data_IF_549785525627
#
_entry.id   IF_549785525627
#
_cell.length_a   1.000
_cell.length_b   1.000
_cell.length_c   1.000
_cell.angle_alpha   90.00
_cell.angle_beta   90.00
_cell.angle_gamma   90.00
#
_symmetry.space_group_name_H-M   'P 1'
#
loop_
_entity.id
_entity.type
_entity.pdbx_description
1 polymer ?
#
# COMPACT_ATOMS: atom_id res chain seq x y z
N UNK A 1 29.03 14.67 2.17
CA UNK A 1 28.14 14.48 1.20
C UNK A 1 26.93 13.62 2.12
N UNK A 2 25.52 14.46 1.58
CA UNK A 2 24.54 13.40 2.35
C UNK A 2 24.44 11.95 1.68
N UNK A 3 23.83 11.05 2.83
CA UNK A 3 23.96 9.61 2.58
C UNK A 3 22.85 9.09 1.65
N UNK A 4 23.02 8.67 0.63
CA UNK A 4 22.19 7.69 -0.40
C UNK A 4 20.69 7.83 0.46
N UNK A 5 19.44 8.11 0.62
CA UNK A 5 19.03 7.50 1.35
C UNK A 5 17.52 6.38 0.12
N UNK A 6 17.81 5.02 0.85
CA UNK A 6 17.08 4.37 -0.55
C UNK A 6 15.36 4.39 0.38
N UNK A 7 13.98 4.98 -0.62
CA UNK A 7 13.22 4.98 0.19
C UNK A 7 12.13 4.10 0.40
N UNK A 8 11.36 3.03 1.22
CA UNK A 8 10.33 1.93 1.40
C UNK A 8 9.35 2.28 1.68
N UNK A 9 8.27 2.06 0.62
CA UNK A 9 7.02 1.74 1.28
C UNK A 9 5.98 0.60 1.48
N UNK A 10 5.81 0.84 2.68
CA UNK A 10 5.31 -0.18 3.89
C UNK A 10 3.94 -0.40 3.98
N UNK A 11 3.29 -1.06 2.98
CA UNK A 11 1.80 -1.24 3.26
C UNK A 11 1.10 -2.42 4.00
N UNK A 12 0.40 -2.20 4.75
CA UNK A 12 0.07 -2.77 5.94
C UNK A 12 -1.45 -3.50 5.22
N UNK A 13 -1.61 -4.88 5.81
CA UNK A 13 -3.03 -5.59 5.37
C UNK A 13 -4.11 -5.19 6.12
N UNK A 14 -5.24 -5.90 5.70
CA UNK A 14 -6.48 -5.79 6.15
C UNK A 14 -6.95 -5.81 7.69
N UNK A 15 -7.67 -4.73 8.31
CA UNK A 15 -7.83 -4.40 9.85
C UNK A 15 -6.28 -3.60 10.10
N UNK A 16 -5.72 -3.04 10.02
CA UNK A 16 -4.31 -2.74 10.11
C UNK A 16 -4.52 -0.90 9.68
N UNK A 17 -3.06 -0.26 10.35
CA UNK A 17 -2.93 1.15 9.71
C UNK A 17 -1.78 1.11 9.95
N UNK A 18 -1.07 2.20 9.14
CA UNK A 18 0.28 2.88 9.00
C UNK A 18 1.05 2.42 10.42
N UNK A 19 1.08 3.35 11.01
CA UNK A 19 1.16 3.41 12.65
C UNK A 19 1.46 1.93 13.29
N UNK A 20 0.53 0.84 13.13
CA UNK A 20 1.03 -0.40 13.22
C UNK A 20 1.59 -1.26 12.51
N UNK A 21 1.53 -0.99 11.26
CA UNK A 21 2.78 -1.56 10.94
C UNK A 21 4.13 -1.35 10.77
N UNK A 22 4.36 0.02 11.37
CA UNK A 22 5.59 0.22 11.57
C UNK A 22 6.01 -0.16 13.34
N UNK A 23 5.15 -0.27 13.98
CA UNK A 23 5.25 -0.78 15.53
C UNK A 23 5.81 -2.48 15.12
N UNK A 24 5.19 -3.24 14.48
CA UNK A 24 5.26 -4.57 14.15
C UNK A 24 6.58 -5.09 13.22
N UNK A 25 6.85 -3.80 12.24
CA UNK A 25 7.78 -4.50 11.62
C UNK A 25 9.26 -3.62 12.08
N UNK A 26 9.22 -2.89 13.31
CA UNK A 26 10.52 -2.09 14.19
C UNK A 26 11.67 -3.04 13.91
N UNK A 27 12.05 -4.50 13.92
CA UNK A 27 12.91 -5.24 13.97
C UNK A 27 13.65 -5.45 12.36
N UNK A 28 12.38 -5.59 11.72
CA UNK A 28 13.02 -5.64 10.09
C UNK A 28 13.77 -4.01 9.53
N UNK A 29 13.15 -3.17 10.16
CA UNK A 29 13.44 -1.74 9.90
C UNK A 29 14.97 -1.81 10.27
N UNK A 30 15.00 -2.04 11.63
CA UNK A 30 16.44 -2.73 12.35
C UNK A 30 17.46 -3.18 11.38
N UNK A 31 16.90 -4.03 11.00
CA UNK A 31 17.74 -5.13 10.40
C UNK A 31 18.27 -4.72 8.90
N UNK A 32 17.41 -4.26 8.05
CA UNK A 32 17.41 -3.00 7.11
C UNK A 32 18.47 -2.29 7.43
N UNK A 33 18.34 -1.30 7.99
CA UNK A 33 19.32 -0.55 8.15
C UNK A 33 20.46 -0.57 8.49
N UNK A 34 20.58 -1.86 9.26
CA UNK A 34 21.76 -2.34 9.28
C UNK A 34 22.86 -2.99 8.63
N UNK A 35 22.02 -3.88 7.71
CA UNK A 35 22.40 -4.61 6.58
C UNK A 35 22.79 -3.65 5.96
N UNK A 36 22.29 -2.30 5.43
CA UNK A 36 22.52 -1.35 4.66
C UNK A 36 23.52 -0.22 5.25
N UNK A 37 23.30 0.03 5.48
CA UNK A 37 23.91 1.51 6.54
C UNK A 37 25.35 0.64 6.71
N UNK A 38 25.32 -0.30 7.73
CA UNK A 38 26.55 -0.91 8.45
C UNK A 38 27.48 -1.65 7.30
N UNK A 39 27.41 -1.88 5.90
CA UNK A 39 28.18 -2.27 5.24
C UNK A 39 28.38 -1.59 3.95
N UNK A 40 27.63 -0.36 3.91
CA UNK A 40 27.84 0.96 2.79
C UNK A 40 28.44 1.92 3.57
N UNK A 41 27.91 2.38 4.21
CA UNK A 41 28.39 3.58 5.10
C UNK A 41 27.97 5.12 4.42
N UNK A 42 27.50 4.85 3.10
CA UNK A 42 26.88 6.17 2.15
C UNK A 42 25.59 5.53 2.13
N UNK A 43 24.70 4.95 2.20
CA UNK A 43 23.23 4.19 1.81
C UNK A 43 22.44 4.59 3.17
N UNK A 44 21.45 5.28 3.32
CA UNK A 44 20.28 5.54 4.58
C UNK A 44 19.16 4.47 4.11
N UNK A 45 18.53 4.02 4.89
CA UNK A 45 16.84 3.86 4.84
C UNK A 45 15.52 4.72 5.28
N UNK A 46 14.69 4.73 4.46
CA UNK A 46 13.97 5.91 4.86
C UNK A 46 12.56 5.07 4.88
N UNK A 47 11.18 4.87 5.77
CA UNK A 47 10.62 3.89 5.70
C UNK A 47 8.88 4.80 5.62
N UNK A 48 8.11 4.42 4.71
CA UNK A 48 6.96 5.25 4.72
C UNK A 48 5.66 4.14 5.17
N UNK A 49 5.36 4.93 6.02
CA UNK A 49 3.71 3.47 6.56
C UNK A 49 2.46 4.66 6.41
N UNK A 50 1.84 4.58 4.99
CA UNK A 50 0.68 5.28 4.89
C UNK A 50 -0.57 3.89 5.82
N UNK A 51 -1.54 4.58 6.04
CA UNK A 51 -3.04 4.48 5.96
C UNK A 51 -3.93 4.33 5.19
N UNK A 52 -4.39 2.81 5.07
CA UNK A 52 -5.21 2.75 4.02
C UNK A 52 -6.65 3.89 3.50
N UNK A 53 -7.01 4.32 2.66
CA UNK A 53 -8.87 5.17 2.95
C UNK A 53 -9.76 5.04 3.02
N UNK A 54 -9.65 3.50 3.38
CA UNK A 54 -10.97 3.29 3.88
C UNK A 54 -11.23 2.53 5.31
N UNK A 55 -12.19 3.30 6.23
CA UNK A 55 -12.23 3.21 7.86
C UNK A 55 -12.97 1.59 7.60
N UNK A 56 -12.54 0.64 8.62
CA UNK A 56 -13.59 -0.21 8.33
C UNK A 56 -14.63 0.14 9.75
N UNK A 57 -15.77 0.37 9.53
CA UNK A 57 -16.82 0.47 10.78
C UNK A 57 -17.51 -1.22 11.20
N UNK A 58 -17.07 -1.34 12.24
CA UNK A 58 -17.96 -2.35 12.85
C UNK A 58 -19.44 -1.82 13.40
N UNK A 59 -20.63 -2.27 13.23
CA UNK A 59 -21.30 -2.01 13.44
C UNK A 59 -21.82 -2.01 14.66
N UNK A 60 -21.68 -2.59 15.51
CA UNK A 60 -21.61 -3.62 17.46
C UNK A 60 -20.88 -2.00 17.87
N UNK A 61 -19.93 -1.70 17.78
CA UNK A 61 -19.50 -0.43 18.57
C UNK A 61 -20.23 0.61 18.48
N UNK A 62 -20.06 1.59 19.38
CA UNK A 62 -20.89 2.72 19.67
C UNK A 62 -19.46 3.80 19.01
N UNK A 63 -20.30 4.75 18.20
CA UNK A 63 -19.30 5.77 17.32
C UNK A 63 -18.40 6.40 18.57
N UNK A 64 -16.86 7.04 18.42
CA UNK A 64 -16.19 6.95 19.25
C UNK A 64 -16.71 8.15 20.10
N UNK A 65 -17.60 8.88 19.64
CA UNK A 65 -18.29 10.55 19.97
C UNK A 65 -19.32 10.46 21.04
N UNK A 66 -19.55 9.12 22.23
CA UNK A 66 -20.45 9.27 22.93
C UNK A 66 -20.12 8.27 24.32
N UNK A 67 -18.96 8.72 24.78
CA UNK A 67 -18.94 8.15 26.10
C UNK A 67 -17.50 9.16 26.66
N UNK A 68 -17.91 10.20 28.14
CA UNK A 68 -16.66 10.44 29.08
C UNK A 68 -16.11 8.93 30.05
N UNK A 69 -15.61 7.74 30.03
CA UNK A 69 -15.22 7.07 30.83
C UNK A 69 -14.01 6.76 30.44
N UNK A 70 -12.53 6.52 31.04
CA UNK A 70 -11.48 6.23 30.92
C UNK A 70 -11.17 5.35 31.03
N UNK A 71 -11.69 3.75 30.59
CA UNK A 71 -10.67 2.91 29.84
C UNK A 71 -10.91 2.77 28.81
N UNK A 72 -9.50 2.75 28.34
CA UNK A 72 -8.71 2.84 26.63
C UNK A 72 -9.81 1.27 26.21
N UNK A 73 -10.54 1.29 25.55
CA UNK A 73 -11.27 0.40 24.47
C UNK A 73 -10.18 1.37 23.88
N UNK A 74 -9.59 1.17 23.20
CA UNK A 74 -8.58 1.50 21.46
C UNK A 74 -9.71 1.35 20.93
N UNK A 75 -9.66 2.56 20.21
CA UNK A 75 -10.70 2.92 18.87
C UNK A 75 -10.34 2.04 18.08
N UNK A 76 -10.51 0.80 18.01
CA UNK A 76 -10.50 -0.17 16.71
C UNK A 76 -9.85 0.37 15.35
N UNK A 77 -9.28 1.05 15.24
CA UNK A 77 -8.55 1.75 13.93
C UNK A 77 -8.49 0.82 13.18
N UNK A 78 -9.24 0.59 12.12
CA UNK A 78 -8.98 -0.82 11.24
C UNK A 78 -9.18 -0.26 9.96
N UNK A 79 -8.18 -0.36 8.95
CA UNK A 79 -8.49 0.20 7.80
C UNK A 79 -8.06 -0.87 6.57
N UNK A 80 -8.53 -0.57 5.48
CA UNK A 80 -8.19 -1.36 4.38
C UNK A 80 -8.31 -0.49 3.18
N UNK A 81 -7.50 -1.63 2.20
CA UNK A 81 -7.15 -0.50 1.13
C UNK A 81 -8.54 -0.61 -0.09
N UNK A 82 -9.20 -1.77 -0.04
CA UNK A 82 -10.03 -2.04 -0.83
C UNK A 82 -11.61 -2.40 -0.02
N UNK A 83 -12.49 -1.63 0.09
CA UNK A 83 -13.87 -2.86 0.73
C UNK A 83 -14.48 -3.37 -0.26
N UNK A 84 -14.97 -4.60 0.24
CA UNK A 84 -16.27 -5.26 -0.16
C UNK A 84 -17.59 -5.32 0.51
N UNK A 85 -18.19 -4.18 -0.40
CA UNK A 85 -19.10 -4.18 -0.05
C UNK A 85 -20.39 -4.69 -0.27
N UNK A 86 -20.34 -6.23 -0.16
CA UNK A 86 -21.72 -7.22 -0.47
C UNK A 86 -21.69 -7.77 0.89
N UNK A 87 -23.34 -7.28 0.96
CA UNK A 87 -24.11 -7.83 2.19
C UNK A 87 -23.73 -9.47 1.80
N UNK A 88 -23.46 -10.32 2.96
CA UNK A 88 -23.65 -11.53 3.04
C UNK A 88 -22.04 -12.72 2.30
N UNK A 89 -21.47 -11.51 2.45
CA UNK A 89 -19.99 -11.59 2.18
C UNK A 89 -19.29 -12.86 2.80
N UNK A 90 -19.68 -14.38 2.52
CA UNK A 90 -18.92 -15.60 2.95
C UNK A 90 -17.28 -16.01 1.76
N UNK A 91 -17.79 -15.04 0.74
CA UNK A 91 -16.22 -15.84 -0.12
C UNK A 91 -15.31 -14.21 -0.53
N UNK A 92 -14.37 -14.39 0.45
CA UNK A 92 -12.66 -12.91 0.14
C UNK A 92 -12.47 -13.52 -1.35
N UNK A 93 -13.26 -14.04 -2.18
CA UNK A 93 -12.63 -14.27 -3.51
C UNK A 93 -13.82 -14.80 -4.26
N UNK A 94 -14.71 -13.96 -5.20
CA UNK A 94 -15.51 -14.24 -5.88
C UNK A 94 -14.57 -13.48 -7.34
N UNK A 95 -14.07 -14.52 -8.34
CA UNK A 95 -13.36 -14.02 -9.50
C UNK A 95 -14.20 -13.35 -10.38
N UNK A 96 -15.87 -13.61 -10.32
CA UNK A 96 -16.51 -12.71 -11.31
C UNK A 96 -16.91 -11.43 -10.91
N UNK A 97 -16.31 -10.77 -9.35
CA UNK A 97 -16.90 -9.82 -9.07
C UNK A 97 -15.76 -8.45 -9.24
N UNK A 98 -15.83 -7.40 -9.45
CA UNK A 98 -15.11 -6.15 -9.27
C UNK A 98 -14.43 -5.50 -8.10
N UNK A 99 -13.65 -5.43 -8.09
CA UNK A 99 -13.42 -4.74 -6.86
C UNK A 99 -13.12 -3.55 -6.72
N UNK A 100 -14.91 -2.99 -5.97
CA UNK A 100 -15.31 -1.36 -6.22
C UNK A 100 -14.54 -0.09 -5.79
N UNK A 101 -13.50 -0.16 -4.95
CA UNK A 101 -12.28 0.62 -4.57
C UNK A 101 -11.33 0.69 -4.71
N UNK A 102 -10.85 -0.67 -5.90
CA UNK A 102 -9.44 -0.28 -6.22
C UNK A 102 -9.13 1.15 -6.77
N UNK A 103 -9.39 1.50 -7.64
CA UNK A 103 -9.11 2.91 -7.86
C UNK A 103 -8.85 3.46 -6.92
N UNK A 104 -9.80 3.77 -5.89
CA UNK A 104 -9.92 4.58 -4.95
C UNK A 104 -8.35 4.14 -4.26
N UNK A 105 -8.05 2.91 -3.75
CA UNK A 105 -6.79 2.46 -3.24
C UNK A 105 -5.68 2.99 -4.30
N UNK A 106 -5.63 2.51 -5.43
CA UNK A 106 -4.88 3.07 -6.39
C UNK A 106 -4.26 4.89 -6.38
N UNK A 107 -5.51 5.35 -6.47
CA UNK A 107 -5.67 7.40 -6.19
C UNK A 107 -4.80 7.78 -4.84
N UNK A 108 -5.50 6.99 -4.01
CA UNK A 108 -4.50 7.20 -2.44
C UNK A 108 -2.84 7.04 -2.69
N UNK A 109 -2.54 5.99 -3.01
CA UNK A 109 -1.19 5.10 -3.19
C UNK A 109 -0.77 6.46 -4.27
N UNK A 110 -1.18 6.73 -5.43
CA UNK A 110 -0.58 7.37 -6.36
C UNK A 110 -0.27 9.02 -5.77
N UNK A 111 -1.58 9.47 -4.84
CA UNK A 111 -0.72 10.59 -3.81
C UNK A 111 0.14 9.98 -3.06
N UNK A 112 0.15 9.34 -2.36
CA UNK A 112 1.44 9.09 -1.76
C UNK A 112 2.83 8.74 -1.82
N UNK A 113 2.83 8.75 -3.46
CA UNK A 113 3.69 8.65 -4.19
C UNK A 113 4.45 9.96 -4.47
N UNK A 114 3.38 10.98 -4.94
CA UNK A 114 3.77 12.23 -5.03
C UNK A 114 4.24 12.81 -3.94
N UNK A 115 3.69 12.74 -2.84
CA UNK A 115 3.74 13.48 -1.94
C UNK A 115 5.60 13.02 -1.16
N UNK A 116 5.83 11.53 -1.20
CA UNK A 116 6.57 10.99 -0.84
C UNK A 116 7.78 10.53 -1.01
N UNK A 117 7.94 9.96 -2.10
CA UNK A 117 8.50 9.41 -2.74
C UNK A 117 9.56 10.72 -3.55
N UNK A 118 9.83 9.83 -5.08
CA UNK A 118 9.81 8.38 -5.27
C UNK A 118 9.86 7.59 -4.28
N UNK A 119 9.81 6.23 -5.11
CA UNK A 119 10.11 5.14 -3.80
C UNK A 119 11.60 3.84 -4.32
N UNK A 120 12.44 3.81 -4.31
CA UNK A 120 13.22 2.68 -4.26
C UNK A 120 12.11 1.40 -4.20
N UNK A 121 11.40 0.66 -3.13
CA UNK A 121 10.85 -0.35 -3.32
C UNK A 121 9.88 -0.77 -2.50
N UNK A 122 8.87 -1.59 -2.49
CA UNK A 122 7.59 -1.70 -1.95
C UNK A 122 7.48 -2.97 -0.93
N UNK A 123 7.44 -2.96 0.20
CA UNK A 123 7.21 -4.19 0.85
C UNK A 123 5.72 -4.06 1.67
N UNK A 124 5.14 -4.99 0.84
CA UNK A 124 3.65 -5.20 1.12
C UNK A 124 3.17 -6.29 2.27
N UNK A 125 2.29 -6.25 3.03
CA UNK A 125 1.40 -7.53 3.56
C UNK A 125 -0.10 -8.00 4.08
N UNK A 126 0.00 -9.28 3.90
CA UNK A 126 -1.60 -9.83 3.48
C UNK A 126 -1.99 -9.06 2.18
N UNK A 127 -2.99 -8.86 2.55
CA UNK A 127 -3.78 -7.51 1.75
C UNK A 127 -2.73 -6.56 0.75
N UNK A 128 -2.33 -6.01 1.74
CA UNK A 128 -1.26 -4.98 1.56
C UNK A 128 -0.12 -5.47 0.74
N UNK A 129 0.10 -6.63 0.67
CA UNK A 129 0.79 -7.23 -0.38
C UNK A 129 0.85 -7.77 -2.11
N UNK A 130 -0.80 -7.62 -1.93
CA UNK A 130 -1.54 -7.44 -3.46
C UNK A 130 -1.33 -6.40 -4.06
N UNK A 131 -1.41 -4.94 -3.19
CA UNK A 131 -1.10 -3.67 -3.74
C UNK A 131 -0.31 -3.62 -3.96
N UNK A 132 0.90 -3.68 -3.52
CA UNK A 132 2.26 -3.91 -3.26
C UNK A 132 2.81 -4.14 -4.85
N UNK A 133 2.23 -5.66 -5.26
CA UNK A 133 2.71 -6.30 -6.45
C UNK A 133 1.84 -5.37 -7.38
N UNK A 134 0.43 -4.74 -6.98
CA UNK A 134 -0.37 -4.02 -8.34
C UNK A 134 0.90 -2.86 -8.59
N UNK A 135 1.17 -2.37 -7.58
CA UNK A 135 1.78 -1.06 -7.94
C UNK A 135 3.38 -1.53 -8.44
N UNK A 136 3.72 -2.21 -8.57
CA UNK A 136 5.02 -2.71 -8.99
C UNK A 136 4.76 -3.01 -10.74
N UNK A 137 3.19 -3.62 -10.94
CA UNK A 137 3.02 -4.07 -12.40
C UNK A 137 2.81 -2.73 -13.05
N UNK A 138 1.98 -1.88 -12.25
CA UNK A 138 1.43 -0.29 -12.97
C UNK A 138 2.75 0.01 -13.12
N UNK A 139 3.80 -0.02 -12.72
CA UNK A 139 4.84 1.04 -12.71
C UNK A 139 6.71 0.43 -14.03
N UNK A 140 6.10 -0.51 -14.05
CA UNK A 140 6.59 -1.19 -15.65
C UNK A 140 6.95 -0.78 -16.53
N UNK A 141 8.00 -0.48 -17.26
CA UNK A 141 7.88 -0.77 -18.71
C UNK A 141 7.27 -1.44 -19.84
N UNK A 142 6.43 -0.58 -20.64
CA UNK A 142 5.46 -1.59 -21.25
C UNK A 142 3.91 -1.65 -20.74
N UNK A 143 3.84 -1.03 -19.34
CA UNK A 143 2.79 -1.68 -18.58
C UNK A 143 1.37 -0.55 -19.54
N UNK A 144 1.04 0.37 -19.50
CA UNK A 144 0.81 1.42 -19.84
C UNK A 144 -0.07 0.99 -21.59
N UNK A 145 0.94 0.86 -22.36
CA UNK A 145 -0.01 -0.25 -23.69
C UNK A 145 -0.49 -1.55 -23.57
N UNK A 146 0.03 -2.40 -22.64
CA UNK A 146 -0.96 -3.48 -22.13
C UNK A 146 -1.92 -3.20 -21.64
N UNK A 147 -2.22 -2.19 -21.44
CA UNK A 147 -3.47 -2.13 -20.26
C UNK A 147 -4.41 -1.46 -22.10
N UNK A 148 -3.45 -0.43 -22.42
CA UNK A 148 -4.36 0.36 -24.18
C UNK A 148 -4.75 -1.41 -24.68
N UNK A 149 -3.90 -2.22 -24.87
CA UNK A 149 -4.31 -3.01 -26.03
C UNK A 149 -5.53 -4.21 -24.95
N UNK A 150 -6.13 -4.41 -24.00
CA UNK A 150 -7.10 -4.63 -23.32
C UNK A 150 -8.20 -3.98 -23.53
N UNK A 151 -8.16 -3.16 -23.25
CA UNK A 151 -9.24 -1.60 -23.18
C UNK A 151 -10.43 -2.25 -24.43
N UNK A 152 -9.76 -2.74 -25.57
CA UNK A 152 -10.96 -3.06 -26.57
C UNK A 152 -11.52 -4.09 -26.36
N UNK A 153 -11.19 -5.19 -25.18
CA UNK A 153 -11.55 -6.71 -24.49
C UNK A 153 -12.20 -7.05 -23.04
N UNK A 154 -12.51 -5.21 -22.79
CA UNK A 154 -13.37 -5.43 -21.97
C UNK A 154 -12.18 -5.01 -20.61
N UNK A 155 -11.01 -5.25 -21.00
CA UNK A 155 -10.56 -4.77 -19.74
C UNK A 155 -10.11 -3.09 -18.93
N UNK A 156 -9.74 -2.81 -17.90
CA UNK A 156 -10.04 -1.73 -17.00
C UNK A 156 -8.62 -0.97 -18.06
N UNK A 157 -9.02 0.41 -17.71
CA UNK A 157 -8.37 1.67 -18.63
C UNK A 157 -6.83 1.13 -17.81
N UNK A 158 -5.90 2.13 -18.26
CA UNK A 158 -4.49 2.52 -17.26
C UNK A 158 -4.93 3.50 -15.98
N UNK A 159 -4.82 3.49 -14.99
CA UNK A 159 -5.17 4.14 -14.08
C UNK A 159 -4.47 5.60 -14.55
N UNK A 160 -5.62 6.57 -14.35
CA UNK A 160 -4.44 7.85 -14.85
C UNK A 160 -3.71 8.29 -13.62
N UNK A 161 -4.04 7.89 -12.06
CA UNK A 161 -3.37 8.55 -11.37
C UNK A 161 -2.18 8.05 -11.36
N UNK A 162 -1.45 7.27 -12.07
CA UNK A 162 -0.33 6.44 -12.33
C UNK A 162 0.16 7.66 -12.96
N UNK A 163 -0.45 8.72 -13.83
CA UNK A 163 0.34 9.30 -14.62
C UNK A 163 0.44 10.87 -14.05
N UNK A 164 1.85 11.02 -14.63
CA UNK A 164 2.29 12.37 -14.32
C UNK A 164 2.11 13.37 -15.63
N UNK A 165 1.17 15.00 -15.35
CA UNK A 165 1.09 15.71 -16.64
C UNK A 165 2.52 16.35 -16.82
N UNK A 166 2.75 15.84 -18.20
CA UNK A 166 3.97 16.52 -18.80
C UNK A 166 3.47 18.19 -19.11
N UNK A 167 4.48 19.12 -18.43
CA UNK A 167 4.16 20.51 -19.06
C UNK A 167 4.16 20.72 -20.46
N UNK A 168 5.07 19.93 -20.88
CA UNK A 168 6.07 20.64 -21.81
C UNK A 168 5.31 20.09 -23.47
N UNK A 169 4.77 18.40 -23.62
CA UNK A 169 4.25 18.22 -24.63
C UNK A 169 2.95 17.60 -24.39
N UNK A 170 2.19 17.70 -23.68
CA UNK A 170 1.20 16.90 -23.64
C UNK A 170 0.96 15.41 -23.86
N UNK A 171 2.42 14.51 -23.12
CA UNK A 171 2.52 13.20 -23.34
C UNK A 171 2.75 13.24 -21.47
N UNK A 172 1.82 12.28 -21.36
CA UNK A 172 1.93 11.20 -20.01
C UNK A 172 3.00 10.67 -19.31
N UNK A 173 3.93 10.97 -19.10
CA UNK A 173 5.07 9.97 -18.18
C UNK A 173 4.68 9.37 -16.96
N UNK A 174 4.92 8.62 -16.84
CA UNK A 174 4.33 6.90 -15.64
C UNK A 174 4.79 8.08 -14.45
N UNK A 175 3.98 7.82 -13.04
CA UNK A 175 4.27 8.46 -12.05
C UNK A 175 5.61 8.32 -11.24
N UNK A 176 6.37 7.29 -11.57
CA UNK A 176 7.55 7.09 -11.43
C UNK A 176 7.67 6.15 -11.52
N UNK A 177 9.75 6.25 -11.76
CA UNK A 177 10.45 4.74 -12.69
C UNK A 177 9.60 3.42 -11.76
N UNK A 178 10.15 2.52 -12.50
CA UNK A 178 9.74 0.95 -11.84
C UNK A 178 10.29 1.02 -10.33
N UNK A 179 9.79 0.15 -9.68
CA UNK A 179 10.43 -0.07 -8.54
C UNK A 179 11.91 -1.13 -8.26
N UNK A 180 12.70 -1.05 -8.11
CA UNK A 180 13.84 -1.80 -7.71
C UNK A 180 13.74 -3.05 -7.13
N UNK A 181 12.83 -3.24 -6.24
CA UNK A 181 12.27 -4.51 -5.56
C UNK A 181 10.99 -4.03 -4.56
N UNK A 182 10.24 -5.55 -5.05
CA UNK A 182 9.26 -5.78 -3.95
C UNK A 182 9.11 -6.96 -3.36
N UNK A 183 8.73 -6.98 -2.18
CA UNK A 183 8.84 -7.71 -1.27
C UNK A 183 6.68 -8.14 -0.62
N UNK A 184 6.93 -9.52 -0.79
CA UNK A 184 5.36 -9.58 -0.42
C UNK A 184 5.38 -10.65 0.74
N UNK A 185 5.13 -9.65 2.18
CA UNK A 185 5.01 -10.69 3.59
C UNK A 185 3.47 -11.28 3.27
N UNK A 186 3.84 -12.94 4.02
CA UNK A 186 2.54 -13.25 4.48
C UNK A 186 2.45 -12.94 5.42
N UNK A 187 1.36 -12.81 6.71
CA UNK A 187 0.88 -12.84 7.98
C UNK A 187 1.59 -13.84 8.72
N UNK A 188 2.39 -12.86 9.37
CA UNK A 188 2.87 -13.65 10.74
C UNK A 188 1.96 -13.87 11.59
N UNK A 189 1.43 -15.08 11.12
CA UNK A 189 0.72 -16.09 12.03
C UNK A 189 1.39 -16.36 13.58
N UNK A 190 1.18 -15.76 14.72
CA UNK A 190 2.37 -15.99 15.69
C UNK A 190 1.52 -17.53 15.73
N UNK A 191 2.53 -18.35 15.49
CA UNK A 191 2.48 -20.36 16.27
C UNK A 191 2.69 -19.57 17.76
N UNK A 192 1.23 -19.74 18.24
CA UNK A 192 0.67 -19.78 19.55
C UNK A 192 1.33 -21.28 20.04
N UNK A 193 2.36 -21.58 20.81
CA UNK A 193 2.60 -22.02 21.76
C UNK A 193 1.93 -22.23 22.44
N UNK A 194 1.18 -23.33 22.90
CA UNK A 194 0.62 -23.75 23.98
C UNK A 194 1.28 -24.61 24.59
#
# INVERSE_FOLDING_TARGET
MEPITMKVLMIHGYGQSGPHLDIKTSRLQRALREALTGRTEICDVGFCFPTAPCRILIPELPEPNKSQSGEELESLDMWTWCMDYTPGGKKFFDESRKISDLSNALDSIAEIIRQHGPFDGVIGFSSGACIAALIASLLEEGRKQSFEKRVSKNGMPYPSSFLRKDRSDGKYEILQLPLKFVVNGTPLLRSGSH
#
